data_IF_045197948880
#
_entry.id   IF_045197948880
#
_cell.length_a   1.000
_cell.length_b   1.000
_cell.length_c   1.000
_cell.angle_alpha   90.00
_cell.angle_beta   90.00
_cell.angle_gamma   90.00
#
_symmetry.space_group_name_H-M   'P 1'
#
loop_
_entity.id
_entity.type
_entity.pdbx_description
1 polymer ?
#
# COMPACT_ATOMS: atom_id res chain seq x y z
N UNK A 1 -59.06 36.69 -34.97
CA UNK A 1 -59.31 35.37 -34.71
C UNK A 1 -58.75 34.31 -35.25
N UNK A 2 -58.28 32.80 -34.72
CA UNK A 2 -57.70 31.91 -34.96
C UNK A 2 -56.50 31.19 -35.93
N UNK A 3 -55.54 31.47 -34.79
CA UNK A 3 -54.30 30.71 -35.14
C UNK A 3 -54.27 29.56 -34.31
N UNK A 4 -54.70 28.29 -34.61
CA UNK A 4 -54.09 27.09 -33.60
C UNK A 4 -52.65 26.95 -34.13
N UNK A 5 -52.20 26.19 -32.43
CA UNK A 5 -50.99 25.76 -32.96
C UNK A 5 -50.78 24.49 -32.77
N UNK A 6 -50.16 23.78 -33.15
CA UNK A 6 -50.15 22.46 -33.23
C UNK A 6 -49.35 22.05 -31.88
N UNK A 7 -49.79 20.44 -31.41
CA UNK A 7 -48.97 19.89 -30.18
C UNK A 7 -48.12 19.53 -29.93
N UNK A 8 -47.39 20.22 -29.24
CA UNK A 8 -46.40 19.55 -28.37
C UNK A 8 -46.11 17.89 -28.33
N UNK A 9 -45.75 17.06 -29.45
CA UNK A 9 -45.22 16.10 -28.86
C UNK A 9 -44.21 16.07 -27.78
N UNK A 10 -45.04 15.01 -26.79
CA UNK A 10 -44.52 14.14 -25.64
C UNK A 10 -44.15 13.14 -26.21
N UNK A 11 -42.80 13.30 -26.10
CA UNK A 11 -42.45 11.73 -26.33
C UNK A 11 -40.82 11.97 -25.50
N UNK A 12 -40.90 11.29 -24.17
CA UNK A 12 -40.47 11.16 -23.25
C UNK A 12 -39.38 9.82 -23.78
N UNK A 13 -38.04 10.23 -24.13
CA UNK A 13 -36.95 9.77 -24.47
C UNK A 13 -36.69 8.53 -23.11
N UNK A 14 -36.83 7.49 -23.18
CA UNK A 14 -36.59 6.82 -22.20
C UNK A 14 -34.38 6.53 -22.01
N UNK A 15 -34.30 6.71 -20.74
CA UNK A 15 -33.12 6.51 -20.48
C UNK A 15 -32.85 4.79 -20.76
N UNK A 16 -32.10 4.44 -21.50
CA UNK A 16 -31.69 3.18 -21.23
C UNK A 16 -31.08 2.67 -19.86
N UNK A 17 -32.51 1.97 -18.72
CA UNK A 17 -31.34 1.55 -17.69
C UNK A 17 -29.90 0.46 -17.84
N UNK A 18 -29.48 1.17 -17.35
CA UNK A 18 -28.21 0.53 -16.99
C UNK A 18 -28.39 -0.58 -15.92
N UNK A 19 -28.97 -1.69 -16.58
CA UNK A 19 -28.55 -2.76 -16.14
C UNK A 19 -27.52 -3.55 -16.16
N UNK A 20 -26.26 -3.24 -15.04
CA UNK A 20 -25.14 -3.77 -15.28
C UNK A 20 -24.73 -3.71 -14.01
N UNK A 21 -24.59 -5.29 -13.40
CA UNK A 21 -23.09 -6.03 -12.20
C UNK A 21 -23.58 -5.84 -11.04
N UNK A 22 -24.68 -5.75 -10.45
CA UNK A 22 -24.89 -6.53 -9.01
C UNK A 22 -25.25 -7.61 -8.47
N UNK A 23 -25.20 -8.73 -9.66
CA UNK A 23 -25.12 -10.14 -8.85
C UNK A 23 -23.54 -10.65 -8.57
N UNK A 24 -22.53 -9.80 -8.79
CA UNK A 24 -21.22 -10.29 -8.90
C UNK A 24 -20.58 -10.01 -7.49
N UNK A 25 -21.49 -8.54 -7.13
CA UNK A 25 -20.97 -7.96 -5.67
C UNK A 25 -21.73 -8.47 -4.86
N UNK A 26 -22.95 -8.67 -5.01
CA UNK A 26 -23.99 -9.70 -4.00
C UNK A 26 -23.58 -11.04 -3.84
N UNK A 27 -22.81 -11.78 -4.78
CA UNK A 27 -22.29 -12.80 -4.81
C UNK A 27 -20.52 -12.64 -3.74
N UNK A 28 -20.13 -11.69 -3.93
CA UNK A 28 -19.05 -11.50 -3.04
C UNK A 28 -19.01 -11.32 -1.80
N UNK A 29 -20.01 -10.35 -1.54
CA UNK A 29 -20.72 -10.23 0.09
C UNK A 29 -21.33 -11.33 0.45
N UNK A 30 -21.95 -12.00 -0.30
CA UNK A 30 -22.20 -13.79 0.84
C UNK A 30 -21.11 -14.43 0.51
N UNK A 31 -20.29 -14.68 -0.23
CA UNK A 31 -19.02 -15.58 -0.13
C UNK A 31 -18.53 -15.03 1.27
N UNK A 32 -18.42 -13.47 1.56
CA UNK A 32 -17.50 -13.14 2.52
C UNK A 32 -18.23 -13.41 3.69
N UNK A 33 -19.59 -13.21 4.08
CA UNK A 33 -20.48 -13.85 5.08
C UNK A 33 -20.40 -14.88 5.04
N UNK A 34 -20.04 -16.21 4.85
CA UNK A 34 -20.14 -17.22 4.94
C UNK A 34 -18.98 -17.70 5.29
N UNK A 35 -17.48 -16.93 4.64
CA UNK A 35 -16.09 -17.28 5.03
C UNK A 35 -16.50 -16.62 6.89
N UNK A 36 -16.82 -15.32 7.11
CA UNK A 36 -16.84 -15.13 8.34
C UNK A 36 -17.71 -15.87 9.49
N UNK A 37 -19.00 -16.22 8.85
CA UNK A 37 -19.82 -17.17 9.40
C UNK A 37 -19.21 -18.91 10.30
N UNK A 38 -18.25 -19.35 9.04
CA UNK A 38 -17.07 -20.26 8.86
C UNK A 38 -15.91 -19.79 9.78
N UNK A 39 -15.28 -18.76 10.00
CA UNK A 39 -14.35 -18.97 10.68
C UNK A 39 -14.78 -18.39 12.75
N UNK A 40 -16.60 -18.28 12.67
CA UNK A 40 -16.41 -17.53 13.29
C UNK A 40 -17.21 -19.01 14.10
N UNK A 41 -17.82 -20.03 13.31
CA UNK A 41 -17.98 -21.40 14.28
C UNK A 41 -17.04 -22.31 14.36
N UNK A 42 -15.75 -21.71 13.39
CA UNK A 42 -14.51 -22.77 13.95
C UNK A 42 -13.53 -22.23 15.17
N UNK A 43 -13.65 -21.16 15.17
CA UNK A 43 -13.53 -20.50 16.70
C UNK A 43 -13.68 -20.48 17.59
N UNK A 44 -15.32 -20.40 17.35
CA UNK A 44 -16.02 -20.51 18.78
C UNK A 44 -15.96 -22.51 19.31
N UNK A 45 -16.07 -23.17 18.39
CA UNK A 45 -15.13 -24.58 18.84
C UNK A 45 -14.05 -24.72 19.11
N UNK A 46 -12.95 -24.12 18.82
CA UNK A 46 -11.69 -24.11 19.63
C UNK A 46 -11.52 -23.61 21.07
N UNK A 47 -12.40 -22.40 20.64
CA UNK A 47 -12.48 -21.48 22.23
C UNK A 47 -13.17 -22.38 23.48
N UNK A 48 -14.53 -22.89 23.09
CA UNK A 48 -14.89 -24.07 23.85
C UNK A 48 -14.29 -25.13 24.14
N UNK A 49 -13.65 -25.42 23.47
CA UNK A 49 -12.72 -27.31 23.57
C UNK A 49 -11.33 -26.37 24.65
N UNK A 50 -10.63 -25.08 24.30
CA UNK A 50 -9.84 -25.01 25.37
C UNK A 50 -10.55 -24.67 26.85
N UNK A 51 -11.28 -23.85 26.51
CA UNK A 51 -11.80 -23.47 27.86
C UNK A 51 -12.49 -24.67 28.90
N UNK A 52 -12.96 -25.44 28.23
CA UNK A 52 -13.17 -27.03 28.70
C UNK A 52 -12.39 -27.34 29.64
N UNK A 53 -11.04 -27.44 28.42
CA UNK A 53 -10.21 -28.11 29.52
C UNK A 53 -9.26 -27.47 30.61
N UNK A 54 -9.53 -26.22 30.58
CA UNK A 54 -8.77 -25.06 31.34
C UNK A 54 -9.87 -25.08 32.49
N UNK A 55 -11.16 -25.76 32.44
CA UNK A 55 -12.39 -25.48 33.52
C UNK A 55 -12.04 -26.76 34.47
N UNK A 56 -11.74 -28.36 33.36
CA UNK A 56 -11.62 -29.95 34.15
C UNK A 56 -10.57 -29.46 34.62
N UNK A 57 -9.28 -28.94 34.66
CA UNK A 57 -8.31 -28.68 35.54
C UNK A 57 -8.13 -28.27 36.50
N UNK A 58 -9.20 -27.33 36.54
CA UNK A 58 -9.50 -26.73 37.98
C UNK A 58 -10.86 -27.37 38.27
N UNK A 59 -11.43 -28.59 38.43
CA UNK A 59 -11.79 -29.22 38.97
C UNK A 59 -13.72 -28.57 38.62
N UNK A 60 -14.04 -28.11 38.14
CA UNK A 60 -15.40 -27.30 36.99
C UNK A 60 -16.55 -28.50 36.76
N UNK A 61 -17.36 -29.13 37.57
CA UNK A 61 -18.20 -30.59 37.14
C UNK A 61 -18.92 -30.30 36.23
N UNK A 62 -19.18 -29.04 35.26
CA UNK A 62 -19.80 -29.08 34.06
C UNK A 62 -18.75 -28.49 33.03
N UNK A 63 -17.57 -28.82 32.75
CA UNK A 63 -16.70 -28.00 32.10
C UNK A 63 -16.91 -27.42 30.75
N UNK A 64 -17.89 -27.75 29.89
CA UNK A 64 -18.15 -28.11 28.56
C UNK A 64 -19.72 -26.98 28.76
N UNK A 65 -20.45 -26.99 29.35
CA UNK A 65 -21.42 -25.97 29.95
C UNK A 65 -21.52 -24.54 30.23
N UNK A 66 -20.22 -24.65 31.05
CA UNK A 66 -19.38 -23.44 31.61
C UNK A 66 -18.61 -22.55 30.35
N UNK A 67 -17.67 -23.51 29.52
CA UNK A 67 -17.46 -22.93 28.34
C UNK A 67 -18.64 -22.47 27.47
N UNK A 68 -19.62 -22.75 27.25
CA UNK A 68 -20.14 -22.47 26.22
C UNK A 68 -20.37 -20.82 26.98
N UNK A 69 -21.46 -21.02 28.08
CA UNK A 69 -22.01 -19.72 29.24
C UNK A 69 -20.87 -18.48 29.28
N UNK A 70 -19.24 -19.06 29.12
CA UNK A 70 -18.16 -18.15 29.34
C UNK A 70 -17.85 -17.40 27.81
N UNK A 71 -18.23 -18.17 26.67
CA UNK A 71 -18.30 -17.57 25.46
C UNK A 71 -19.45 -16.61 25.15
N UNK A 72 -20.56 -17.14 25.41
CA UNK A 72 -21.70 -16.52 24.84
C UNK A 72 -21.40 -14.74 25.96
N UNK A 73 -21.09 -14.90 27.28
CA UNK A 73 -20.85 -13.61 28.04
C UNK A 73 -19.76 -12.92 27.62
N UNK A 74 -18.73 -13.22 26.65
CA UNK A 74 -18.27 -12.61 26.43
C UNK A 74 -17.91 -12.11 24.91
N UNK A 75 -18.71 -12.43 24.33
CA UNK A 75 -18.60 -12.39 22.94
C UNK A 75 -20.05 -12.55 22.29
N UNK A 76 -21.67 -12.46 23.23
CA UNK A 76 -22.62 -12.86 22.19
C UNK A 76 -23.65 -10.85 23.37
N UNK A 77 -23.18 -9.88 22.79
CA UNK A 77 -23.47 -8.78 23.11
C UNK A 77 -25.00 -8.79 21.98
N UNK A 78 -25.90 -8.21 23.44
CA UNK A 78 -27.28 -7.68 23.10
C UNK A 78 -27.89 -6.61 22.95
N UNK A 79 -28.18 -5.89 22.25
CA UNK A 79 -29.02 -4.26 22.25
C UNK A 79 -30.25 -4.41 23.80
N UNK A 80 -30.08 -3.77 24.44
CA UNK A 80 -31.19 -4.28 25.81
C UNK A 80 -32.73 -4.03 25.39
N UNK A 81 -32.93 -2.91 24.64
CA UNK A 81 -33.88 -2.11 23.92
C UNK A 81 -34.90 -3.87 23.23
N UNK A 82 -33.56 -4.09 22.20
CA UNK A 82 -34.00 -5.18 20.90
C UNK A 82 -33.85 -6.73 21.34
N UNK A 83 -33.08 -6.68 22.29
CA UNK A 83 -32.46 -7.87 22.34
C UNK A 83 -31.81 -8.42 21.23
N UNK A 84 -31.30 -7.88 20.13
CA UNK A 84 -30.55 -8.47 18.88
C UNK A 84 -29.26 -8.20 18.55
N UNK A 85 -28.35 -8.80 18.07
CA UNK A 85 -27.11 -8.59 18.23
C UNK A 85 -26.37 -7.56 18.18
N UNK A 86 -25.46 -6.88 19.23
CA UNK A 86 -25.04 -5.95 18.87
C UNK A 86 -23.36 -5.69 18.00
N UNK A 87 -23.44 -4.78 17.01
CA UNK A 87 -22.20 -5.42 16.15
C UNK A 87 -21.51 -3.94 16.24
N UNK A 88 -21.40 -3.82 17.37
CA UNK A 88 -20.34 -2.72 17.81
C UNK A 88 -18.94 -2.93 18.25
N UNK A 89 -18.11 -2.28 17.48
CA UNK A 89 -16.57 -2.98 17.73
C UNK A 89 -16.04 -2.99 19.39
N UNK A 90 -16.81 -2.04 19.95
CA UNK A 90 -16.68 -1.65 21.14
C UNK A 90 -16.81 -2.86 22.40
N UNK A 91 -16.91 -4.44 21.79
CA UNK A 91 -17.47 -5.63 22.48
C UNK A 91 -16.24 -6.52 22.38
N UNK A 92 -15.57 -7.10 22.56
CA UNK A 92 -15.04 -8.92 22.09
C UNK A 92 -15.83 -9.05 21.51
N UNK A 93 -15.24 -10.08 20.68
CA UNK A 93 -15.89 -11.03 19.17
C UNK A 93 -15.11 -11.83 18.92
N UNK A 94 -15.79 -12.96 18.75
CA UNK A 94 -14.88 -14.10 18.33
C UNK A 94 -14.15 -13.73 16.83
N UNK A 95 -13.01 -14.25 16.56
CA UNK A 95 -12.12 -14.01 15.21
C UNK A 95 -12.75 -14.50 13.80
N UNK A 96 -12.50 -12.98 12.73
CA UNK A 96 -13.65 -13.27 11.80
C UNK A 96 -12.58 -13.69 10.48
N UNK A 97 -11.32 -14.60 11.24
CA UNK A 97 -10.66 -15.35 10.06
C UNK A 97 -9.95 -16.48 10.82
N UNK A 98 -9.20 -17.23 10.18
CA UNK A 98 -8.45 -18.15 11.15
C UNK A 98 -6.47 -18.39 10.97
N UNK A 99 -6.73 -17.02 10.82
CA UNK A 99 -5.44 -15.86 11.19
C UNK A 99 -4.58 -16.28 12.25
N UNK A 100 -3.33 -17.25 12.73
CA UNK A 100 -2.50 -18.08 13.35
C UNK A 100 -3.71 -18.86 14.06
N UNK A 101 -4.37 -19.18 13.40
CA UNK A 101 -5.19 -20.69 14.14
C UNK A 101 -6.24 -19.65 14.94
N UNK A 102 -6.68 -18.79 14.44
CA UNK A 102 -7.91 -17.85 15.70
C UNK A 102 -6.49 -17.47 17.23
N UNK A 103 -5.64 -17.31 16.80
CA UNK A 103 -4.85 -16.62 18.21
C UNK A 103 -4.26 -17.68 19.04
N UNK A 104 -4.15 -18.78 18.56
CA UNK A 104 -3.99 -19.97 19.38
C UNK A 104 -2.45 -20.61 18.82
N UNK A 105 -2.10 -20.15 17.80
CA UNK A 105 -0.56 -20.30 16.65
C UNK A 105 -0.24 -18.70 17.06
N UNK A 106 -0.33 -18.03 18.12
CA UNK A 106 0.15 -16.54 18.59
C UNK A 106 1.34 -17.38 19.28
N UNK A 107 2.32 -15.84 19.23
CA UNK A 107 3.91 -16.14 19.64
C UNK A 107 3.64 -16.07 20.96
N UNK A 108 3.07 -15.08 21.52
CA UNK A 108 2.67 -14.93 22.87
C UNK A 108 2.21 -16.31 23.47
N UNK A 109 1.47 -17.40 22.85
CA UNK A 109 1.29 -18.63 23.64
C UNK A 109 2.43 -19.43 24.03
N UNK A 110 3.43 -19.38 23.41
CA UNK A 110 4.54 -20.40 23.45
C UNK A 110 5.68 -20.17 24.15
N UNK A 111 6.46 -21.08 24.65
CA UNK A 111 7.35 -21.30 25.52
C UNK A 111 8.81 -20.34 24.64
N UNK A 112 9.51 -20.16 25.67
CA UNK A 112 11.03 -19.50 24.48
C UNK A 112 11.55 -20.60 23.54
N UNK A 113 11.56 -22.15 24.09
CA UNK A 113 12.17 -22.91 22.90
C UNK A 113 11.33 -23.04 21.76
N UNK A 114 9.71 -23.26 22.11
CA UNK A 114 9.15 -23.42 21.05
C UNK A 114 9.04 -21.84 20.12
N UNK A 115 8.94 -21.15 21.08
CA UNK A 115 9.41 -19.68 19.80
C UNK A 115 10.58 -19.92 18.60
N UNK A 116 11.96 -20.33 19.69
CA UNK A 116 13.03 -20.07 18.89
C UNK A 116 12.98 -21.22 17.64
N UNK A 117 12.48 -22.72 18.14
CA UNK A 117 12.29 -22.96 16.53
C UNK A 117 11.11 -22.87 16.23
N UNK A 118 10.35 -22.58 16.53
CA UNK A 118 9.37 -22.00 15.25
C UNK A 118 9.81 -20.80 14.25
N UNK A 119 10.42 -20.00 14.79
CA UNK A 119 11.72 -19.30 14.01
C UNK A 119 12.25 -19.06 13.27
N UNK A 120 13.34 -20.78 13.73
CA UNK A 120 14.22 -21.46 13.01
C UNK A 120 13.49 -22.32 11.73
N UNK A 121 12.41 -22.85 11.66
CA UNK A 121 11.34 -23.49 10.89
C UNK A 121 11.23 -22.48 9.76
N UNK A 122 10.36 -21.36 10.01
CA UNK A 122 10.22 -20.47 9.23
C UNK A 122 11.22 -19.91 8.75
N UNK A 123 12.92 -19.29 9.01
CA UNK A 123 13.64 -19.06 8.34
C UNK A 123 14.09 -20.17 7.80
N UNK A 124 14.36 -21.60 7.24
CA UNK A 124 14.65 -22.28 6.99
C UNK A 124 13.99 -22.60 5.78
N UNK A 125 12.44 -22.72 5.88
CA UNK A 125 11.37 -22.73 4.85
C UNK A 125 11.50 -21.68 3.67
N UNK A 126 11.71 -20.61 4.34
CA UNK A 126 11.87 -19.38 3.40
C UNK A 126 13.63 -19.32 2.36
N UNK A 127 14.18 -20.07 3.56
CA UNK A 127 15.82 -20.29 2.97
C UNK A 127 15.71 -21.37 1.39
N UNK A 128 14.61 -22.50 2.16
CA UNK A 128 14.45 -23.23 1.28
C UNK A 128 13.45 -22.73 0.00
N UNK A 129 12.44 -22.41 0.30
CA UNK A 129 11.82 -21.41 -0.73
C UNK A 129 12.72 -20.46 -2.02
N UNK A 130 13.52 -19.66 -1.31
CA UNK A 130 14.57 -19.01 -2.44
C UNK A 130 15.25 -19.98 -2.96
N UNK A 131 15.74 -21.58 -2.69
CA UNK A 131 16.51 -22.16 -3.46
C UNK A 131 15.80 -23.09 -4.56
N UNK A 132 14.24 -23.09 -4.23
CA UNK A 132 13.18 -23.60 -5.36
C UNK A 132 13.23 -22.99 -6.22
N UNK A 133 13.13 -24.13 -7.41
CA UNK A 133 13.06 -24.08 -8.89
C UNK A 133 11.90 -22.17 -9.21
N UNK A 134 10.70 -21.85 -7.90
CA UNK A 134 10.06 -20.74 -8.22
C UNK A 134 10.86 -19.60 -7.70
N UNK A 135 11.34 -20.09 -6.36
CA UNK A 135 12.29 -19.01 -6.21
C UNK A 135 13.54 -18.72 -6.44
N UNK A 136 14.02 -19.33 -7.39
CA UNK A 136 15.45 -18.78 -8.47
C UNK A 136 14.51 -18.30 -9.63
N UNK A 137 13.38 -18.75 -10.17
CA UNK A 137 12.96 -18.13 -11.51
C UNK A 137 12.66 -16.48 -10.83
N UNK A 138 12.14 -16.27 -9.74
CA UNK A 138 11.94 -15.06 -9.01
C UNK A 138 13.50 -14.08 -9.09
N UNK A 139 14.26 -14.45 -8.42
CA UNK A 139 15.78 -13.84 -8.23
C UNK A 139 16.34 -13.72 -9.76
N UNK A 140 16.42 -14.61 -10.49
CA UNK A 140 16.40 -14.48 -11.37
C UNK A 140 16.14 -13.18 -12.59
N UNK A 141 14.53 -13.46 -12.55
CA UNK A 141 14.00 -11.91 -12.75
C UNK A 141 13.87 -11.04 -12.30
N UNK A 142 14.64 -10.88 -10.72
CA UNK A 142 14.78 -10.00 -10.56
C UNK A 142 15.89 -8.84 -11.05
N UNK A 143 17.35 -10.08 -11.32
CA UNK A 143 18.30 -9.80 -11.41
C UNK A 143 18.73 -9.58 -13.20
N UNK A 144 17.66 -10.37 -14.06
CA UNK A 144 17.44 -9.61 -15.29
C UNK A 144 16.79 -8.13 -15.54
N UNK A 145 15.86 -7.67 -14.79
CA UNK A 145 15.06 -6.49 -14.21
C UNK A 145 16.34 -5.16 -13.90
N UNK A 146 17.26 -5.98 -12.92
CA UNK A 146 18.43 -4.75 -12.57
C UNK A 146 19.54 -5.15 -13.66
N UNK A 147 19.91 -5.80 -14.61
CA UNK A 147 20.87 -5.66 -15.60
C UNK A 147 20.28 -4.42 -16.65
N UNK A 148 18.80 -4.97 -16.80
CA UNK A 148 17.92 -3.83 -17.54
C UNK A 148 18.30 -2.59 -16.79
N UNK A 149 17.77 -2.41 -15.60
CA UNK A 149 17.70 -1.02 -15.56
C UNK A 149 19.10 -0.05 -15.52
N UNK A 150 20.70 -1.54 -15.06
CA UNK A 150 21.49 -0.55 -15.10
C UNK A 150 22.24 -0.48 -16.68
N UNK A 151 22.23 -1.22 -17.75
CA UNK A 151 21.79 -1.08 -19.13
C UNK A 151 21.27 0.37 -19.64
N UNK A 152 19.91 0.52 -19.63
CA UNK A 152 19.13 1.95 -19.25
C UNK A 152 20.20 3.37 -18.83
N UNK A 153 20.51 2.97 -17.37
CA UNK A 153 20.87 3.91 -16.69
C UNK A 153 22.81 4.30 -17.18
N UNK A 154 23.32 3.47 -18.13
CA UNK A 154 24.58 3.57 -18.40
C UNK A 154 24.84 4.42 -19.86
N UNK A 155 22.82 5.11 -20.37
CA UNK A 155 22.81 5.33 -21.53
C UNK A 155 22.28 7.19 -20.70
N UNK A 156 22.30 7.08 -19.92
CA UNK A 156 21.69 8.29 -19.16
C UNK A 156 22.89 9.00 -18.29
N UNK A 157 22.71 10.38 -19.31
CA UNK A 157 24.22 11.81 -19.01
C UNK A 157 23.14 12.07 -17.84
N UNK A 158 24.37 11.97 -16.53
CA UNK A 158 23.72 12.52 -15.44
C UNK A 158 22.95 12.01 -14.46
N UNK A 159 22.47 10.39 -14.52
CA UNK A 159 21.68 9.67 -13.90
C UNK A 159 22.44 8.83 -13.22
N UNK A 160 21.89 8.50 -11.97
CA UNK A 160 22.70 7.49 -11.19
C UNK A 160 21.71 7.14 -9.99
N UNK A 161 21.32 5.48 -9.89
CA UNK A 161 20.55 5.07 -8.58
C UNK A 161 21.77 4.32 -7.45
N UNK A 162 21.63 4.60 -7.06
CA UNK A 162 22.17 4.01 -5.69
C UNK A 162 21.70 2.69 -4.80
N UNK A 163 20.58 3.11 -4.70
CA UNK A 163 19.45 1.85 -4.04
C UNK A 163 18.27 1.76 -4.78
N UNK A 164 17.40 0.88 -4.83
CA UNK A 164 15.92 0.99 -4.97
C UNK A 164 15.58 -0.44 -4.61
N UNK A 165 14.00 -0.04 -4.26
CA UNK A 165 13.35 -1.70 -3.65
C UNK A 165 12.47 -1.75 -2.98
N UNK A 166 12.00 -2.33 -2.21
CA UNK A 166 11.05 -2.44 -1.08
C UNK A 166 9.46 -2.84 -1.87
N UNK A 167 8.71 -3.71 -1.44
CA UNK A 167 7.39 -4.21 -1.97
C UNK A 167 5.69 -2.87 -1.11
N UNK A 168 6.78 -2.55 -0.16
CA UNK A 168 5.55 -1.20 0.72
C UNK A 168 6.44 -1.12 1.80
N UNK A 169 6.91 0.34 1.62
CA UNK A 169 6.97 1.12 0.63
C UNK A 169 7.61 0.94 -0.28
N UNK A 170 7.74 0.98 -1.54
CA UNK A 170 8.75 1.29 -2.84
C UNK A 170 9.16 2.33 -2.48
N UNK A 171 11.16 2.24 -2.65
CA UNK A 171 11.98 3.31 -2.46
C UNK A 171 12.96 3.47 -3.51
N UNK A 172 13.66 4.88 -3.93
CA UNK A 172 14.53 4.71 -4.91
C UNK A 172 15.61 5.82 -4.26
N UNK A 173 16.52 5.88 -4.72
CA UNK A 173 17.51 6.49 -4.27
C UNK A 173 18.92 6.38 -5.13
N UNK A 174 19.28 7.99 -5.55
CA UNK A 174 20.06 8.12 -6.54
C UNK A 174 20.77 9.72 -6.49
N UNK A 175 21.01 10.15 -7.62
CA UNK A 175 21.42 11.47 -8.27
C UNK A 175 21.17 11.90 -9.42
N UNK A 176 21.01 13.15 -10.11
CA UNK A 176 20.54 13.27 -11.49
C UNK A 176 20.79 14.69 -11.19
N UNK A 177 21.43 15.02 -12.62
CA UNK A 177 22.19 16.38 -12.81
C UNK A 177 23.27 16.97 -11.70
N UNK A 178 23.74 16.21 -11.07
CA UNK A 178 24.25 16.87 -9.84
C UNK A 178 23.23 17.18 -8.49
N UNK A 179 22.61 16.44 -8.49
CA UNK A 179 21.14 16.46 -7.17
C UNK A 179 20.79 15.22 -6.77
N UNK A 180 20.80 15.13 -5.58
CA UNK A 180 20.76 13.71 -4.95
C UNK A 180 19.15 13.80 -4.61
N UNK A 181 18.52 12.79 -4.85
CA UNK A 181 17.19 12.34 -4.77
C UNK A 181 16.82 11.56 -3.68
N UNK A 182 15.42 11.15 -3.20
CA UNK A 182 15.01 10.20 -2.45
C UNK A 182 13.37 9.97 -3.26
N UNK A 183 12.84 9.06 -3.41
CA UNK A 183 11.90 8.82 -4.44
C UNK A 183 11.10 7.39 -3.31
N UNK A 184 9.37 8.00 -3.11
CA UNK A 184 8.77 6.86 -1.84
C UNK A 184 7.74 6.68 -2.50
N UNK A 185 6.96 5.27 -3.00
CA UNK A 185 6.00 4.56 -3.13
C UNK A 185 5.31 4.06 -1.89
N UNK A 186 4.04 4.59 -1.00
CA UNK A 186 3.23 3.53 -0.27
C UNK A 186 2.14 4.10 -0.52
N UNK A 187 0.95 2.97 -0.61
CA UNK A 187 -0.57 3.06 -0.45
C UNK A 187 -1.08 3.86 -1.66
N UNK A 188 -0.65 3.64 -2.79
CA UNK A 188 -1.26 4.39 -3.90
C UNK A 188 -0.52 6.01 -4.17
N UNK A 189 0.23 6.60 -3.21
CA UNK A 189 0.85 7.56 -3.30
C UNK A 189 2.09 7.78 -3.61
N UNK A 190 2.74 8.51 -3.86
CA UNK A 190 4.29 8.81 -4.11
C UNK A 190 4.40 9.98 -3.83
N UNK A 191 6.15 10.30 -3.45
CA UNK A 191 7.00 11.62 -3.70
C UNK A 191 7.78 11.83 -4.09
N UNK A 192 9.10 12.90 -4.39
CA UNK A 192 10.53 12.64 -4.88
C UNK A 192 10.75 13.89 -4.12
N UNK A 193 11.93 13.96 -3.23
CA UNK A 193 12.46 14.69 -2.46
C UNK A 193 13.76 15.07 -3.67
N UNK A 194 14.44 16.62 -3.33
CA UNK A 194 15.73 16.51 -3.89
C UNK A 194 16.43 17.57 -2.97
N UNK A 195 18.04 17.31 -3.37
CA UNK A 195 19.04 18.06 -2.64
C UNK A 195 18.78 17.41 -1.47
N UNK A 196 18.97 16.06 -0.45
CA UNK A 196 19.04 15.44 0.59
C UNK A 196 20.08 15.77 1.15
N UNK A 197 19.79 16.40 2.29
CA UNK A 197 20.69 16.78 3.17
C UNK A 197 20.52 16.15 4.76
N UNK A 198 21.46 16.05 5.60
CA UNK A 198 21.79 15.78 6.68
C UNK A 198 20.77 16.64 8.02
N UNK A 199 19.88 16.28 8.53
CA UNK A 199 18.36 16.74 9.26
C UNK A 199 19.27 17.31 10.51
N UNK A 200 20.45 16.60 11.33
CA UNK A 200 20.95 16.87 12.55
C UNK A 200 20.10 15.82 13.52
N UNK A 201 18.82 15.22 13.25
CA UNK A 201 18.50 14.24 13.55
C UNK A 201 18.91 12.62 13.40
N UNK A 202 19.28 12.10 14.46
CA UNK A 202 19.75 10.70 14.50
C UNK A 202 18.65 9.51 14.63
N UNK A 203 18.45 8.67 13.75
CA UNK A 203 17.42 7.71 13.81
C UNK A 203 18.46 6.20 14.56
N UNK A 204 17.77 5.18 15.15
CA UNK A 204 18.03 4.31 15.32
C UNK A 204 17.43 3.00 14.46
N UNK A 205 18.33 2.32 13.55
CA UNK A 205 17.95 1.42 13.01
C UNK A 205 18.13 -0.32 13.32
N UNK A 206 17.39 -1.39 13.08
CA UNK A 206 17.52 -2.33 13.25
C UNK A 206 18.96 -3.02 12.12
N UNK A 207 20.55 -2.78 12.71
CA UNK A 207 21.63 -2.95 11.96
C UNK A 207 21.73 -4.91 11.54
N UNK A 208 21.20 -5.53 12.52
CA UNK A 208 20.55 -7.77 12.77
C UNK A 208 20.61 -7.76 13.63
N UNK A 209 20.09 -8.60 13.41
CA UNK A 209 20.35 -9.85 14.87
C UNK A 209 21.58 -10.96 14.56
N UNK A 210 21.84 -11.07 15.93
CA UNK A 210 23.23 -11.87 15.96
C UNK A 210 22.21 -13.60 16.20
N UNK A 211 22.86 -14.93 16.30
CA UNK A 211 22.62 -15.73 16.31
C UNK A 211 22.00 -16.23 17.82
N UNK A 212 22.55 -15.39 18.82
CA UNK A 212 22.43 -15.49 19.59
C UNK A 212 20.63 -14.90 20.41
N UNK A 213 20.01 -14.00 19.36
CA UNK A 213 18.72 -12.84 18.84
C UNK A 213 19.28 -11.81 19.57
N UNK A 214 20.42 -11.36 19.86
CA UNK A 214 20.74 -10.21 19.97
C UNK A 214 20.36 -9.20 19.05
N UNK A 215 19.90 -8.07 19.33
CA UNK A 215 19.47 -7.23 18.06
C UNK A 215 20.60 -6.07 17.97
N UNK A 216 21.21 -5.71 16.93
CA UNK A 216 22.12 -4.50 16.79
C UNK A 216 21.48 -3.17 16.21
N UNK A 217 21.47 -2.63 16.43
CA UNK A 217 21.36 -1.53 15.67
C UNK A 217 22.51 -0.09 15.48
N UNK A 218 22.17 0.26 14.62
CA UNK A 218 23.00 1.38 13.75
C UNK A 218 21.71 2.48 13.54
N UNK A 219 22.92 3.41 14.23
CA UNK A 219 22.77 5.09 14.40
C UNK A 219 22.87 5.72 13.28
N UNK A 220 22.21 6.24 12.58
CA UNK A 220 22.29 7.08 11.36
C UNK A 220 21.66 8.39 11.39
N UNK A 221 22.29 9.55 10.79
CA UNK A 221 21.69 10.38 10.78
C UNK A 221 20.77 10.56 9.51
N UNK A 222 19.35 11.15 9.96
CA UNK A 222 18.61 10.96 8.95
C UNK A 222 18.36 12.27 7.77
N UNK A 223 18.14 12.20 6.44
CA UNK A 223 18.85 12.92 5.37
C UNK A 223 17.45 13.02 4.80
N UNK A 224 16.89 14.52 4.71
CA UNK A 224 15.80 14.86 4.22
C UNK A 224 16.59 16.07 3.08
N UNK A 225 14.81 16.07 1.65
CA UNK A 225 15.26 16.85 0.60
C UNK A 225 13.71 17.81 0.69
N UNK A 226 14.03 19.10 -0.49
CA UNK A 226 12.53 19.61 -0.18
C UNK A 226 11.95 18.35 -1.98
N UNK A 227 10.51 18.38 -1.54
CA UNK A 227 9.53 17.70 -1.83
C UNK A 227 9.50 18.59 -3.12
N UNK A 228 9.97 17.76 -4.42
CA UNK A 228 9.85 18.72 -6.14
C UNK A 228 8.58 18.37 -6.34
N UNK A 229 7.85 17.31 -6.05
CA UNK A 229 6.83 16.38 -6.87
C UNK A 229 5.97 15.24 -5.84
N UNK A 230 4.70 15.32 -5.94
CA UNK A 230 4.18 14.03 -5.46
C UNK A 230 2.80 13.40 -6.37
N UNK A 231 2.45 12.17 -6.08
CA UNK A 231 0.85 12.06 -6.55
C UNK A 231 0.74 10.78 -6.27
N UNK A 232 0.07 10.09 -7.83
CA UNK A 232 -1.09 9.10 -7.47
C UNK A 232 0.33 7.76 -8.38
N UNK A 233 0.24 6.28 -7.81
CA UNK A 233 0.73 5.32 -8.64
C UNK A 233 -0.21 5.07 -9.68
N UNK A 234 -1.93 6.28 -10.35
CA UNK A 234 -2.21 6.34 -11.40
C UNK A 234 -1.72 7.40 -12.53
N UNK A 235 -0.80 8.22 -11.95
CA UNK A 235 -0.29 9.40 -13.15
C UNK A 235 0.59 8.38 -13.96
N UNK A 236 0.24 9.37 -15.19
CA UNK A 236 0.84 8.82 -16.52
C UNK A 236 2.00 8.87 -16.74
N UNK A 237 2.41 7.50 -17.18
CA UNK A 237 4.07 7.12 -17.31
C UNK A 237 4.43 6.74 -15.79
N UNK A 238 3.70 6.39 -14.80
CA UNK A 238 4.60 6.00 -13.76
C UNK A 238 5.25 4.79 -13.58
N UNK A 239 5.16 4.00 -14.04
CA UNK A 239 5.56 2.68 -14.89
C UNK A 239 5.38 1.43 -13.82
N UNK A 240 5.75 0.27 -14.25
CA UNK A 240 5.46 -0.90 -13.66
C UNK A 240 6.49 -1.45 -13.65
N UNK A 241 7.59 -1.12 -14.32
CA UNK A 241 8.97 -1.87 -14.74
C UNK A 241 10.10 -0.91 -14.41
N UNK A 242 11.20 -1.52 -13.40
CA UNK A 242 12.06 -0.74 -13.00
C UNK A 242 12.70 0.59 -13.80
N UNK A 243 13.01 0.15 -15.22
CA UNK A 243 13.53 0.76 -16.25
C UNK A 243 12.27 1.62 -16.06
N UNK A 244 10.91 1.66 -16.19
CA UNK A 244 10.02 2.75 -16.18
C UNK A 244 9.44 3.63 -15.26
N UNK A 245 9.98 3.05 -14.16
CA UNK A 245 10.26 3.97 -13.12
C UNK A 245 11.33 4.60 -12.97
N UNK A 246 12.41 4.07 -13.16
CA UNK A 246 13.28 4.88 -13.21
C UNK A 246 13.51 6.22 -14.03
N UNK A 247 13.05 6.42 -15.70
CA UNK A 247 12.67 6.95 -16.42
C UNK A 247 11.78 7.92 -15.69
N UNK A 248 10.51 7.50 -15.29
CA UNK A 248 9.74 8.14 -14.45
C UNK A 248 10.37 9.38 -13.55
N UNK A 249 11.01 9.11 -12.71
CA UNK A 249 11.92 9.67 -11.56
C UNK A 249 13.15 10.81 -12.37
N UNK A 250 13.72 10.39 -13.30
CA UNK A 250 14.70 11.11 -13.72
C UNK A 250 14.10 12.53 -14.31
N UNK A 251 12.81 11.94 -15.32
CA UNK A 251 12.38 12.75 -16.21
C UNK A 251 11.81 14.19 -15.19
N UNK A 252 11.23 13.41 -14.06
CA UNK A 252 10.21 14.49 -13.11
C UNK A 252 11.07 15.51 -12.49
N UNK A 253 12.59 14.47 -12.08
CA UNK A 253 13.05 15.50 -11.53
C UNK A 253 13.85 16.63 -12.64
N UNK A 254 14.31 16.12 -13.97
CA UNK A 254 14.84 16.67 -15.28
C UNK A 254 13.57 18.72 -15.40
N UNK A 255 12.56 18.22 -15.36
CA UNK A 255 11.93 19.43 -15.80
C UNK A 255 11.14 19.65 -14.81
N UNK A 256 11.64 20.05 -13.36
CA UNK A 256 11.85 20.48 -11.97
C UNK A 256 12.79 21.36 -12.41
N UNK A 257 14.06 20.64 -12.60
CA UNK A 257 15.43 21.60 -13.05
C UNK A 257 15.30 22.27 -13.81
N UNK A 258 14.70 21.83 -15.06
CA UNK A 258 14.65 23.13 -16.25
C UNK A 258 13.65 24.55 -15.90
N UNK A 259 12.65 23.59 -14.83
CA UNK A 259 11.56 24.96 -14.79
C UNK A 259 11.68 25.45 -13.94
N UNK A 260 12.88 25.44 -13.02
CA UNK A 260 13.50 25.98 -11.93
C UNK A 260 14.61 27.14 -12.68
N UNK A 261 15.36 26.69 -13.73
CA UNK A 261 15.95 27.47 -14.11
C UNK A 261 15.55 28.39 -15.33
N UNK A 262 14.35 28.49 -15.66
CA UNK A 262 14.31 28.47 -16.86
C UNK A 262 13.98 30.52 -16.58
N UNK A 263 14.55 31.34 -17.28
CA UNK A 263 14.05 32.87 -17.30
C UNK A 263 13.51 33.65 -18.36
N UNK A 264 12.95 32.48 -19.35
CA UNK A 264 12.18 33.04 -20.59
C UNK A 264 10.68 33.27 -20.22
N UNK A 265 10.52 32.93 -18.82
CA UNK A 265 8.83 33.03 -18.69
C UNK A 265 8.64 34.69 -18.58
N UNK A 266 9.37 35.51 -19.01
CA UNK A 266 9.19 37.26 -19.26
C UNK A 266 9.86 37.91 -20.32
N UNK A 267 10.65 37.30 -20.82
CA UNK A 267 11.63 38.21 -21.82
C UNK A 267 10.89 37.76 -23.04
N UNK A 268 10.58 36.82 -23.56
CA UNK A 268 10.15 36.33 -24.76
C UNK A 268 8.47 36.14 -25.40
N UNK A 269 8.17 36.31 -23.82
CA UNK A 269 6.14 35.59 -24.05
C UNK A 269 5.75 36.88 -25.50
N UNK A 270 5.74 38.14 -25.52
CA UNK A 270 5.30 38.92 -26.25
C UNK A 270 5.74 38.47 -27.65
N UNK A 271 7.09 37.81 -28.15
CA UNK A 271 7.28 37.30 -29.27
C UNK A 271 7.00 35.96 -29.56
N UNK A 272 6.72 35.22 -28.56
CA UNK A 272 6.09 34.08 -28.47
C UNK A 272 4.69 34.17 -28.76
N UNK A 273 3.89 35.09 -28.02
CA UNK A 273 2.06 35.18 -28.62
C UNK A 273 1.95 36.04 -29.87
N UNK A 274 2.86 36.92 -30.50
CA UNK A 274 3.07 37.50 -31.98
C UNK A 274 3.12 36.04 -32.80
N UNK A 275 3.82 34.77 -32.61
CA UNK A 275 3.88 34.01 -33.63
C UNK A 275 2.87 32.99 -33.25
N UNK A 276 2.06 32.56 -32.18
CA UNK A 276 1.10 31.87 -31.92
C UNK A 276 -0.29 32.81 -32.02
N UNK A 277 -0.66 34.01 -32.60
CA UNK A 277 -1.57 34.49 -32.21
C UNK A 277 -2.76 34.27 -31.43
N UNK A 278 -1.97 33.95 -30.27
CA UNK A 278 -2.95 33.68 -28.74
C UNK A 278 -2.06 33.52 -27.57
N UNK A 279 -2.84 34.03 -26.66
CA UNK A 279 -2.28 33.89 -25.35
C UNK A 279 -1.59 32.83 -24.72
N UNK A 280 -0.02 33.27 -24.85
CA UNK A 280 0.77 31.37 -23.89
C UNK A 280 0.31 31.84 -22.71
N UNK A 281 -0.57 30.11 -22.67
CA UNK A 281 -0.66 29.60 -20.97
C UNK A 281 0.47 29.85 -20.99
N UNK A 282 1.21 28.93 -21.14
CA UNK A 282 2.72 28.45 -20.94
C UNK A 282 3.82 28.37 -21.53
N UNK A 283 5.26 28.27 -20.77
CA UNK A 283 6.32 28.52 -21.58
C UNK A 283 6.95 27.59 -22.07
N UNK A 284 7.19 27.77 -23.69
CA UNK A 284 7.53 26.64 -24.78
C UNK A 284 8.60 26.03 -24.26
N UNK A 285 9.24 27.21 -23.12
CA UNK A 285 11.03 25.89 -23.13
C UNK A 285 10.71 25.25 -21.64
N UNK A 286 9.93 25.46 -21.03
CA UNK A 286 10.33 24.70 -19.80
C UNK A 286 8.50 23.90 -19.00
N UNK A 287 7.35 24.35 -19.96
CA UNK A 287 6.07 24.03 -19.82
C UNK A 287 5.54 24.41 -18.81
N UNK A 288 6.17 25.64 -17.63
CA UNK A 288 5.60 26.14 -16.77
C UNK A 288 4.46 26.84 -16.81
N UNK A 289 3.23 26.97 -16.19
CA UNK A 289 2.20 27.95 -16.69
C UNK A 289 2.58 28.92 -16.36
N UNK A 290 2.11 29.97 -17.12
CA UNK A 290 2.12 31.33 -17.06
C UNK A 290 0.89 32.05 -16.51
N UNK A 291 1.47 32.95 -15.40
CA UNK A 291 0.24 33.89 -14.53
C UNK A 291 -0.92 34.07 -15.48
N UNK A 292 -2.04 34.05 -15.37
CA UNK A 292 -3.14 34.66 -15.94
C UNK A 292 -2.88 36.52 -15.60
N UNK A 293 -2.60 37.24 -17.07
CA UNK A 293 -2.98 38.42 -16.80
C UNK A 293 -4.34 39.46 -16.12
#
# INVERSE_FOLDING_TARGET
>A
MTGGPMPPSNTVDQEPELEMTDSAEISGAVEYRQRIERARSGARSRYREHLAAVFDQHGVAEPGELADATLDALTVWRYIDSGELCICSCHPRLPESDLHDYGFDCVCTRTPEARRRAFNQWRNSIAEFWRSPEGQRITAAEQAADAELAGWLAQQQGASVHSHGGLAPEQWRGDVDGHSFYFRGRHDEWHIELDLRPTGRFVRAMAGTDHDDTVHYQVHESVEGDVIASGTTDTEGYGTTPVERAQFIVDTIRIHLVRRACTHHRDHLASIEAILGTGAHWCPTCGTRLPAR
#
